data_IF_589376808566
#
_entry.id   IF_589376808566
#
_cell.length_a   1.000
_cell.length_b   1.000
_cell.length_c   1.000
_cell.angle_alpha   90.00
_cell.angle_beta   90.00
_cell.angle_gamma   90.00
#
_symmetry.space_group_name_H-M   'P 1'
#
loop_
_entity.id
_entity.type
_entity.pdbx_description
1 polymer ?
#
# COMPACT_ATOMS: atom_id res chain seq x y z
N UNK A 1 0.93 14.51 -2.03
CA UNK A 1 1.92 13.28 -2.34
C UNK A 1 2.40 13.03 -0.84
N UNK A 2 2.90 11.43 -1.04
CA UNK A 2 3.60 11.03 0.42
C UNK A 2 4.65 9.91 0.17
N UNK A 3 5.62 10.43 1.28
CA UNK A 3 6.56 9.74 0.69
C UNK A 3 6.17 8.16 1.55
N UNK A 4 6.62 6.94 1.27
CA UNK A 4 6.21 5.87 1.49
C UNK A 4 6.98 4.71 1.30
N UNK A 5 7.13 3.62 1.94
CA UNK A 5 7.74 2.67 2.12
C UNK A 5 6.78 1.30 2.15
N UNK A 6 6.60 0.54 0.87
CA UNK A 6 6.22 -0.83 1.05
C UNK A 6 6.36 -1.80 1.95
N UNK A 7 5.49 -2.16 2.74
CA UNK A 7 5.33 -3.35 3.86
C UNK A 7 5.12 -4.42 3.43
N UNK A 8 3.82 -4.62 2.54
CA UNK A 8 3.52 -5.75 1.64
C UNK A 8 2.63 -5.77 0.78
N UNK A 9 2.25 -6.47 0.21
CA UNK A 9 0.53 -6.73 -0.67
C UNK A 9 -0.98 -7.22 0.36
N UNK A 10 -1.82 -6.60 -0.18
CA UNK A 10 -3.31 -7.08 0.29
C UNK A 10 -3.97 -8.17 -1.09
N UNK A 11 -4.12 -9.22 -0.48
CA UNK A 11 -5.28 -10.30 -1.19
C UNK A 11 -6.70 -10.04 -0.65
N UNK A 12 -7.33 -9.80 -1.69
CA UNK A 12 -8.77 -9.80 -1.46
C UNK A 12 -9.36 -10.77 -2.52
N UNK A 13 -10.94 -11.24 -2.04
CA UNK A 13 -11.44 -12.39 -2.60
C UNK A 13 -12.76 -11.72 -3.19
N UNK A 14 -13.30 -10.70 -2.58
CA UNK A 14 -15.10 -10.33 -2.65
C UNK A 14 -14.55 -8.70 -3.17
N UNK A 15 -14.06 -7.85 -3.94
CA UNK A 15 -13.90 -6.61 -4.33
C UNK A 15 -14.63 -6.40 -5.67
N UNK A 16 -14.39 -5.08 -5.62
CA UNK A 16 -15.45 -4.39 -6.98
C UNK A 16 -14.87 -5.09 -8.10
N UNK A 17 -15.14 -5.71 -8.85
CA UNK A 17 -14.93 -6.17 -10.37
C UNK A 17 -13.74 -5.19 -11.09
N UNK A 18 -14.11 -4.11 -11.08
CA UNK A 18 -13.06 -3.24 -12.16
C UNK A 18 -11.76 -3.42 -11.40
N UNK A 19 -11.76 -3.58 -10.08
CA UNK A 19 -10.15 -4.36 -9.12
C UNK A 19 -9.68 -5.59 -9.16
N UNK A 20 -10.35 -6.25 -9.96
CA UNK A 20 -9.79 -7.43 -10.58
C UNK A 20 -8.36 -7.44 -11.28
N UNK A 21 -7.23 -8.47 -10.88
CA UNK A 21 -6.33 -8.19 -11.34
C UNK A 21 -5.38 -7.07 -11.55
N UNK A 22 -5.72 -6.26 -10.14
CA UNK A 22 -5.40 -4.89 -9.53
C UNK A 22 -4.01 -5.24 -8.58
N UNK A 23 -2.84 -5.45 -8.35
CA UNK A 23 -2.03 -5.56 -7.06
C UNK A 23 -2.06 -4.50 -6.39
N UNK A 24 -2.82 -4.85 -5.02
CA UNK A 24 -3.02 -3.80 -3.79
C UNK A 24 -2.05 -3.98 -2.96
N UNK A 25 -1.36 -2.90 -2.48
CA UNK A 25 -0.15 -2.16 -1.80
C UNK A 25 -0.48 -2.04 -0.43
N UNK A 26 0.13 -2.62 0.85
CA UNK A 26 0.55 -2.04 2.10
C UNK A 26 1.33 -1.49 2.04
N UNK A 27 1.25 -0.03 1.88
CA UNK A 27 2.39 1.16 2.41
C UNK A 27 2.42 1.67 3.62
N UNK A 28 3.44 2.12 4.28
CA UNK A 28 3.72 2.80 5.84
C UNK A 28 4.70 4.12 5.20
N UNK A 29 3.44 5.00 5.30
CA UNK A 29 4.26 6.88 5.39
C UNK A 29 5.50 6.69 6.10
N UNK A 30 6.65 7.44 5.28
CA UNK A 30 8.02 8.06 6.33
C UNK A 30 8.23 9.20 5.89
N UNK A 31 9.12 9.21 6.79
CA UNK A 31 9.63 10.73 6.32
C UNK A 31 10.94 10.75 5.45
N UNK A 32 11.42 12.28 5.27
CA UNK A 32 12.38 11.71 4.25
C UNK A 32 13.69 11.28 4.70
N UNK A 33 13.99 10.76 6.48
CA UNK A 33 14.79 10.01 6.63
C UNK A 33 14.49 8.61 7.26
N UNK A 34 13.68 8.20 6.41
CA UNK A 34 12.87 6.79 6.31
C UNK A 34 12.15 6.27 7.56
N UNK A 35 12.10 6.99 8.49
CA UNK A 35 11.41 6.90 9.48
C UNK A 35 10.05 6.47 9.71
N UNK A 36 9.17 5.66 10.43
CA UNK A 36 7.73 5.90 9.98
C UNK A 36 7.09 6.55 10.85
N UNK A 37 5.98 6.91 10.02
CA UNK A 37 4.95 7.61 10.30
C UNK A 37 3.57 7.09 10.22
N UNK A 38 3.31 6.65 11.19
CA UNK A 38 1.98 5.44 10.97
C UNK A 38 2.26 4.17 11.52
#
# INVERSE_FOLDING_TARGET
MVFARVVGNVVCTRKDDKLVGTKLLMVQPVGLDDKPRG
#
